data_IF_923654525823
#
_entry.id   IF_923654525823
#
_cell.length_a   1.000
_cell.length_b   1.000
_cell.length_c   1.000
_cell.angle_alpha   90.00
_cell.angle_beta   90.00
_cell.angle_gamma   90.00
#
_symmetry.space_group_name_H-M   'P 1'
#
loop_
_entity.id
_entity.type
_entity.pdbx_description
1 polymer ?
#
# COMPACT_ATOMS: atom_id res chain seq x y z
N UNK A 1 -1.98 -19.02 -7.22
CA UNK A 1 -1.87 -17.47 -6.85
C UNK A 1 -1.01 -17.00 -7.35
N UNK A 2 0.23 -17.11 -7.84
CA UNK A 2 1.45 -16.19 -8.34
C UNK A 2 0.74 -15.99 -9.88
N UNK A 3 0.52 -16.97 -10.93
CA UNK A 3 0.04 -17.13 -11.90
C UNK A 3 -0.97 -16.41 -12.49
N UNK A 4 -2.32 -16.21 -11.64
CA UNK A 4 -3.26 -15.22 -11.81
C UNK A 4 -3.13 -13.65 -11.13
N UNK A 5 -2.31 -13.36 -10.80
CA UNK A 5 -1.89 -11.97 -9.97
C UNK A 5 -0.94 -11.55 -10.97
N UNK A 6 0.31 -12.10 -11.91
CA UNK A 6 1.33 -12.04 -12.71
C UNK A 6 0.52 -11.59 -13.98
N UNK A 7 -0.67 -12.37 -14.00
CA UNK A 7 -1.40 -11.99 -15.40
C UNK A 7 -2.32 -10.51 -15.26
N UNK A 8 -2.97 -10.36 -13.95
CA UNK A 8 -3.44 -9.18 -13.91
C UNK A 8 -2.50 -7.92 -13.51
N UNK A 9 -1.51 -8.27 -13.38
CA UNK A 9 -0.17 -7.55 -13.57
C UNK A 9 0.14 -6.88 -15.11
N UNK A 10 0.04 -7.80 -15.61
CA UNK A 10 0.37 -7.63 -17.29
C UNK A 10 -0.71 -6.72 -18.13
N UNK A 11 -2.06 -6.89 -17.79
CA UNK A 11 -2.96 -6.69 -18.63
C UNK A 11 -3.72 -5.09 -17.72
N UNK A 12 -3.81 -4.92 -16.64
CA UNK A 12 -3.63 -3.90 -16.03
C UNK A 12 -2.32 -3.05 -15.54
N UNK A 13 -1.64 -2.33 -16.55
CA UNK A 13 -0.07 -1.68 -15.89
C UNK A 13 -0.85 -0.28 -15.73
N UNK A 14 -1.56 0.38 -15.13
CA UNK A 14 -2.23 1.20 -14.28
C UNK A 14 -1.17 1.61 -13.24
N UNK A 15 -0.56 2.48 -13.09
CA UNK A 15 -0.55 3.16 -11.51
C UNK A 15 -1.34 3.24 -10.30
N UNK A 16 -2.91 3.50 -11.16
CA UNK A 16 -3.80 3.97 -10.08
C UNK A 16 -4.58 2.35 -9.39
N UNK A 17 -4.31 1.43 -9.73
CA UNK A 17 -4.56 0.33 -9.22
C UNK A 17 -3.48 -0.38 -8.19
N UNK A 18 -2.41 0.09 -8.45
CA UNK A 18 -1.14 -0.76 -7.74
C UNK A 18 -1.38 -0.99 -6.25
N UNK A 19 -1.99 -0.29 -5.74
CA UNK A 19 -2.49 -0.34 -4.21
C UNK A 19 -3.19 -1.37 -3.76
N UNK A 20 -4.28 -1.66 -4.80
CA UNK A 20 -5.43 -2.63 -4.47
C UNK A 20 -5.15 -3.88 -5.02
N UNK A 21 -4.22 -4.14 -6.15
CA UNK A 21 -3.08 -5.43 -6.53
C UNK A 21 -2.28 -5.76 -5.75
N UNK A 22 -1.79 -5.02 -5.07
CA UNK A 22 -1.05 -5.60 -3.69
C UNK A 22 -1.38 -5.93 -2.57
N UNK A 23 -3.08 -5.32 -2.39
CA UNK A 23 -3.69 -5.28 -1.16
C UNK A 23 -4.38 -6.73 -1.51
N UNK A 24 -4.50 -7.13 -2.94
CA UNK A 24 -5.14 -8.79 -3.16
C UNK A 24 -4.50 -9.63 -3.21
N UNK A 25 -2.96 -8.98 -3.41
CA UNK A 25 -1.64 -10.38 -3.73
C UNK A 25 -1.66 -10.83 -2.06
N UNK A 26 -1.28 -9.45 -0.99
CA UNK A 26 -1.34 -9.77 0.13
C UNK A 26 -2.56 -10.54 1.39
N UNK A 27 -3.55 -10.47 0.86
CA UNK A 27 -4.79 -10.56 0.67
C UNK A 27 -5.04 -12.56 0.28
N UNK A 28 -4.23 -12.79 -0.89
CA UNK A 28 -3.78 -14.03 -1.35
C UNK A 28 -3.12 -14.62 -0.67
N UNK A 29 -1.52 -14.29 -0.52
CA UNK A 29 -0.77 -14.60 1.12
C UNK A 29 -1.63 -15.46 1.69
N UNK A 30 -2.57 -14.83 2.55
CA UNK A 30 -3.01 -15.55 3.62
C UNK A 30 -3.99 -16.64 3.76
N UNK A 31 -3.88 -17.39 2.18
CA UNK A 31 -4.79 -18.26 2.13
C UNK A 31 -3.05 -19.89 2.30
N UNK A 32 -2.61 -19.08 2.13
CA UNK A 32 -0.99 -20.12 1.75
C UNK A 32 -0.64 -20.97 3.12
N UNK A 33 0.15 -21.99 3.58
CA UNK A 33 1.04 -22.73 4.34
C UNK A 33 2.15 -21.51 5.00
N UNK A 34 2.09 -21.29 6.02
CA UNK A 34 3.02 -20.96 6.73
C UNK A 34 4.17 -21.04 6.46
N UNK A 35 5.33 -21.83 5.99
CA UNK A 35 6.07 -22.28 5.13
C UNK A 35 6.17 -20.98 4.40
N UNK A 36 5.39 -20.92 2.90
CA UNK A 36 5.52 -20.11 2.13
C UNK A 36 5.13 -18.76 2.62
N UNK A 37 4.77 -18.20 3.50
CA UNK A 37 4.30 -17.12 4.20
C UNK A 37 5.36 -16.48 4.50
N UNK A 38 6.21 -17.42 5.09
CA UNK A 38 7.47 -16.72 5.53
C UNK A 38 8.66 -16.36 4.89
N UNK A 39 8.62 -16.57 3.67
CA UNK A 39 9.28 -16.35 2.20
C UNK A 39 8.75 -15.22 1.30
N UNK A 40 7.81 -15.26 1.17
CA UNK A 40 6.51 -14.55 0.42
C UNK A 40 6.45 -12.84 1.35
N UNK A 41 6.23 -13.08 2.54
CA UNK A 41 6.19 -11.81 3.15
C UNK A 41 7.14 -10.55 3.42
N UNK A 42 8.63 -11.09 3.69
CA UNK A 42 9.94 -10.83 3.51
C UNK A 42 10.13 -9.55 2.13
N UNK A 43 10.15 -10.89 1.00
CA UNK A 43 9.86 -10.01 -0.28
C UNK A 43 8.80 -8.87 -0.55
N UNK A 44 7.67 -9.05 -0.45
CA UNK A 44 6.48 -8.10 -0.05
C UNK A 44 7.20 -6.84 0.74
N UNK A 45 7.39 -7.24 2.04
CA UNK A 45 8.02 -5.66 2.45
C UNK A 45 9.20 -5.26 1.88
N UNK A 46 10.27 -5.67 1.48
CA UNK A 46 10.89 -5.38 0.72
C UNK A 46 10.52 -4.46 -0.75
N UNK A 47 9.34 -4.85 -1.13
CA UNK A 47 9.03 -4.09 -2.47
C UNK A 47 8.21 -2.79 -2.06
N UNK A 48 7.43 -3.24 -0.80
CA UNK A 48 6.74 -2.17 -0.12
C UNK A 48 7.42 -0.92 -0.57
N UNK A 49 9.04 -0.86 -0.38
CA UNK A 49 9.25 0.45 -0.35
C UNK A 49 9.05 1.43 -0.68
N UNK A 50 9.00 1.36 -2.44
CA UNK A 50 8.91 2.18 -3.42
C UNK A 50 7.86 2.27 -3.83
N UNK A 51 6.74 1.79 -3.73
CA UNK A 51 5.42 1.15 -4.47
C UNK A 51 4.14 1.90 -3.17
N UNK A 52 4.34 1.74 -2.12
CA UNK A 52 2.55 1.66 -1.10
C UNK A 52 2.54 3.39 -0.77
N UNK A 53 3.19 4.21 -0.07
CA UNK A 53 2.64 5.25 0.42
C UNK A 53 2.35 6.26 -0.78
N UNK A 54 2.84 6.71 -1.86
CA UNK A 54 2.56 7.10 -2.61
C UNK A 54 1.17 6.69 -3.81
N UNK A 55 1.33 5.27 -4.15
CA UNK A 55 0.85 4.63 -4.67
C UNK A 55 -0.87 4.67 -3.83
N UNK A 56 -0.59 4.22 -3.01
CA UNK A 56 -1.88 4.49 -2.39
C UNK A 56 -2.61 5.80 -2.13
N UNK A 57 -1.62 6.59 -1.80
CA UNK A 57 -2.56 8.17 -2.21
C UNK A 57 -3.40 8.19 -3.00
N UNK A 58 -2.17 7.50 -4.46
CA UNK A 58 -2.85 7.66 -5.88
C UNK A 58 -4.38 7.14 -6.20
N UNK A 59 -3.92 5.53 -5.75
CA UNK A 59 -5.12 4.81 -5.80
C UNK A 59 -6.49 5.31 -5.23
N UNK A 60 -6.36 5.98 -3.64
CA UNK A 60 -7.08 6.67 -3.09
C UNK A 60 -7.93 8.09 -3.84
N UNK A 61 -7.09 8.44 -4.46
CA UNK A 61 -7.80 9.86 -5.02
C UNK A 61 -8.60 9.17 -6.28
N UNK A 62 -8.56 8.49 -6.95
CA UNK A 62 -8.94 7.67 -8.23
C UNK A 62 -9.98 6.59 -7.69
N UNK A 63 -10.30 6.43 -5.87
CA UNK A 63 -11.33 5.70 -5.70
C UNK A 63 -12.61 6.31 -5.79
N UNK A 64 -13.70 5.45 -6.23
CA UNK A 64 -15.33 5.80 -6.26
C UNK A 64 -15.92 5.81 -5.09
N UNK A 65 -15.34 5.85 -3.83
CA UNK A 65 -15.35 6.11 -2.45
C UNK A 65 -15.38 7.35 -2.04
N UNK A 66 -16.75 8.28 -2.17
CA UNK A 66 -16.19 9.73 -1.89
C UNK A 66 -15.08 9.69 -0.21
N UNK A 67 -15.81 8.68 0.99
CA UNK A 67 -14.61 9.12 1.43
C UNK A 67 -13.53 9.01 1.99
N UNK A 68 -13.24 7.93 1.08
CA UNK A 68 -11.56 7.58 0.78
C UNK A 68 -10.57 8.63 -0.03
N UNK A 69 -11.49 9.19 -1.07
CA UNK A 69 -11.06 10.17 -1.91
C UNK A 69 -11.07 11.67 -0.97
N UNK A 70 -11.64 11.85 -0.07
CA UNK A 70 -11.54 13.02 1.06
C UNK A 70 -10.39 12.54 1.81
N UNK A 71 -10.26 11.38 2.21
CA UNK A 71 -8.97 11.09 3.27
C UNK A 71 -8.05 10.72 2.58
N UNK A 72 -7.81 11.03 1.45
CA UNK A 72 -6.32 11.35 0.63
C UNK A 72 -6.27 12.48 0.33
N UNK A 73 -6.70 13.65 0.19
CA UNK A 73 -7.12 15.49 -0.08
C UNK A 73 -6.28 15.48 1.60
N UNK A 74 -7.00 14.76 2.68
CA UNK A 74 -6.64 15.42 4.40
C UNK A 74 -5.02 14.93 4.27
N UNK A 75 -4.93 13.64 3.76
CA UNK A 75 -3.25 13.06 4.00
C UNK A 75 -2.52 14.10 3.32
N UNK A 76 -2.87 14.08 1.80
CA UNK A 76 -1.88 15.41 0.93
C UNK A 76 -1.72 16.75 2.34
N UNK A 77 -2.74 17.08 2.38
CA UNK A 77 -2.62 18.71 3.32
C UNK A 77 -2.51 18.57 4.03
N UNK A 78 -2.20 17.95 5.32
CA UNK A 78 -1.49 17.34 6.42
C UNK A 78 0.43 16.85 6.23
N UNK A 79 0.40 16.03 4.89
CA UNK A 79 2.16 15.98 4.90
C UNK A 79 2.52 17.44 4.13
N UNK A 80 2.01 18.54 3.77
CA UNK A 80 2.65 19.74 3.15
C UNK A 80 2.80 20.77 4.35
N UNK A 81 1.87 20.78 5.47
CA UNK A 81 2.12 21.05 6.66
C UNK A 81 2.89 21.35 7.71
N UNK A 82 4.11 20.53 7.26
CA UNK A 82 5.63 20.18 7.89
C UNK A 82 6.56 20.95 7.11
N UNK A 83 6.84 22.30 7.38
CA UNK A 83 7.93 22.63 6.91
C UNK A 83 9.47 22.07 6.90
N UNK A 84 9.26 20.26 7.17
CA UNK A 84 10.61 19.30 7.16
C UNK A 84 10.19 18.98 6.15
N UNK A 85 11.78 18.58 5.69
CA UNK A 85 12.44 17.94 5.06
C UNK A 85 11.47 16.33 4.98
N UNK A 86 10.90 15.81 3.66
CA UNK A 86 9.76 14.57 3.49
C UNK A 86 11.15 13.61 3.67
N UNK A 87 11.02 13.06 5.09
CA UNK A 87 11.86 11.60 4.85
C UNK A 87 10.90 10.41 4.55
N UNK A 88 11.60 10.07 3.50
CA UNK A 88 10.46 8.53 3.23
C UNK A 88 11.06 7.45 3.93
N UNK A 89 10.31 7.65 5.61
CA UNK A 89 10.10 6.14 6.33
C UNK A 89 9.48 4.83 5.49
N UNK A 90 10.36 3.83 5.26
CA UNK A 90 9.53 2.96 4.91
C UNK A 90 8.62 2.46 6.33
N UNK A 91 7.62 2.77 5.60
CA UNK A 91 6.08 2.00 6.10
C UNK A 91 6.25 0.37 6.89
N UNK A 92 5.96 -0.29 7.75
CA UNK A 92 5.34 -1.43 8.20
C UNK A 92 4.31 -1.55 6.99
N UNK A 93 3.98 -2.53 6.67
CA UNK A 93 3.03 -3.54 5.46
C UNK A 93 1.72 -4.14 6.87
N UNK A 94 0.79 -4.04 6.85
CA UNK A 94 0.04 -4.60 7.84
C UNK A 94 -0.82 -5.83 7.07
N UNK A 95 0.01 -6.87 6.90
CA UNK A 95 -0.50 -8.07 6.23
C UNK A 95 -1.46 -8.48 6.59
N UNK A 96 -2.75 -7.94 7.82
CA UNK A 96 -3.51 -8.29 8.62
C UNK A 96 -4.66 -7.39 8.01
N UNK A 97 -4.67 -6.56 7.30
CA UNK A 97 -5.66 -4.82 6.66
C UNK A 97 -6.48 -6.14 6.51
N UNK A 98 -7.57 -5.20 6.58
CA UNK A 98 -9.07 -5.48 5.65
C UNK A 98 -9.15 -4.93 4.47
N UNK A 99 -8.50 -3.47 4.03
CA UNK A 99 -8.59 -2.68 2.86
C UNK A 99 -7.19 -2.30 2.69
N UNK A 100 -7.05 -1.80 1.27
CA UNK A 100 -6.01 -1.17 0.68
C UNK A 100 -5.47 0.25 1.35
N UNK A 101 -6.08 0.71 1.91
CA UNK A 101 -6.15 1.74 2.57
C UNK A 101 -5.35 1.95 3.95
N UNK A 102 -5.15 0.45 4.41
CA UNK A 102 -4.61 0.54 6.02
C UNK A 102 -3.68 -0.41 5.95
N UNK A 103 -3.24 -0.82 4.72
CA UNK A 103 -2.00 -1.73 4.61
C UNK A 103 -0.62 -1.11 5.08
N UNK A 104 -0.45 0.37 5.53
CA UNK A 104 0.11 1.06 6.06
C UNK A 104 0.20 1.57 7.13
N UNK A 105 1.10 2.00 8.51
CA UNK A 105 0.78 2.81 9.20
C UNK A 105 0.90 3.83 9.22
N UNK A 106 0.23 5.14 8.57
CA UNK A 106 0.05 6.35 8.68
C UNK A 106 0.67 7.18 9.33
N UNK A 107 0.38 6.89 10.88
CA UNK A 107 0.89 7.63 12.19
C UNK A 107 2.95 7.53 12.10
N UNK A 108 3.41 6.59 11.84
CA UNK A 108 4.90 6.35 11.49
C UNK A 108 5.50 6.84 10.84
N UNK A 109 4.77 7.14 9.54
CA UNK A 109 5.43 8.30 8.93
C UNK A 109 5.87 9.64 9.25
N UNK A 110 5.15 9.83 10.48
CA UNK A 110 4.69 11.34 10.83
C UNK A 110 6.10 11.70 12.10
N UNK A 111 6.38 10.37 12.60
CA UNK A 111 7.53 10.46 13.55
C UNK A 111 8.93 10.39 13.41
N UNK A 112 9.98 11.39 12.71
CA UNK A 112 10.98 11.42 12.86
C UNK A 112 11.75 12.81 13.65
N UNK A 113 11.74 12.37 14.78
CA UNK A 113 12.45 13.60 15.76
C UNK A 113 14.06 13.71 15.04
#
# INVERSE_FOLDING_TARGET
VYASSWFRIKVHHSIKDDARRLWHFISSSRYLPKKYRNIIEPVISRKAYFEVPENIILDMLTDERCHIRTLATRRIIKARDGNCIRIFVIPAVKFGATDYVDLIDWQIIRRSH
#
